data_IF_550868242534
#
_entry.id   IF_550868242534
#
_cell.length_a   1.000
_cell.length_b   1.000
_cell.length_c   1.000
_cell.angle_alpha   90.00
_cell.angle_beta   90.00
_cell.angle_gamma   90.00
#
_symmetry.space_group_name_H-M   'P 1'
#
loop_
_entity.id
_entity.type
_entity.pdbx_description
1 polymer ?
#
# COMPACT_ATOMS: atom_id res chain seq x y z
N UNK A 1 -9.59 13.60 -10.83
CA UNK A 1 -9.35 13.05 -9.73
C UNK A 1 -8.10 12.11 -9.86
N UNK A 2 -7.18 12.41 -8.91
CA UNK A 2 -5.74 11.85 -8.76
C UNK A 2 -6.19 11.03 -7.74
N UNK A 3 -5.24 9.62 -7.73
CA UNK A 3 -5.36 8.58 -6.96
C UNK A 3 -3.89 7.93 -6.68
N UNK A 4 -3.82 7.86 -5.26
CA UNK A 4 -2.45 7.81 -4.97
C UNK A 4 -2.60 6.24 -4.58
N UNK A 5 -1.67 5.05 -4.92
CA UNK A 5 -2.10 4.01 -4.78
C UNK A 5 -0.42 3.49 -4.32
N UNK A 6 -0.85 2.93 -2.95
CA UNK A 6 0.48 2.67 -2.16
C UNK A 6 0.53 0.43 -2.27
N UNK A 7 1.52 0.12 -3.49
CA UNK A 7 1.44 -1.04 -3.37
C UNK A 7 2.41 -1.53 -2.60
N UNK A 8 1.98 -2.92 -2.08
CA UNK A 8 2.80 -3.44 -1.35
C UNK A 8 2.86 -4.84 -1.57
N UNK A 9 3.97 -5.72 -1.52
CA UNK A 9 3.68 -6.88 -1.59
C UNK A 9 2.83 -7.99 -0.69
N UNK A 10 2.29 -8.48 -0.54
CA UNK A 10 1.81 -9.26 0.62
C UNK A 10 2.09 -10.19 1.54
N UNK A 11 3.51 -10.53 1.66
CA UNK A 11 4.55 -11.28 2.09
C UNK A 11 5.18 -10.09 2.93
N UNK A 12 5.54 -8.88 2.28
CA UNK A 12 5.75 -7.97 3.12
C UNK A 12 5.15 -7.01 4.14
N UNK A 13 3.85 -7.38 3.80
CA UNK A 13 2.54 -6.77 4.47
C UNK A 13 2.07 -7.62 5.52
N UNK A 14 2.39 -8.65 5.64
CA UNK A 14 2.08 -9.79 6.81
C UNK A 14 2.98 -9.54 7.49
N UNK A 15 4.30 -9.29 7.18
CA UNK A 15 5.92 -9.56 8.06
C UNK A 15 5.54 -7.94 8.66
N UNK A 16 4.88 -7.25 8.59
CA UNK A 16 4.96 -5.67 8.88
C UNK A 16 3.53 -5.70 9.81
N UNK A 17 2.57 -6.45 9.62
CA UNK A 17 1.67 -6.21 10.05
C UNK A 17 1.63 -7.27 11.66
N UNK A 18 2.47 -8.60 11.83
CA UNK A 18 3.04 -9.03 12.75
C UNK A 18 3.99 -8.09 13.67
N UNK A 19 4.70 -7.65 13.12
CA UNK A 19 5.80 -6.07 13.69
C UNK A 19 4.93 -5.21 14.32
N UNK A 20 3.68 -5.14 14.21
CA UNK A 20 2.61 -4.24 15.22
C UNK A 20 2.26 -4.37 16.56
N UNK A 21 2.75 -5.64 16.75
CA UNK A 21 2.07 -6.12 17.83
C UNK A 21 0.80 -5.82 18.64
N UNK A 22 0.02 -5.99 17.55
CA UNK A 22 -1.61 -5.28 18.23
C UNK A 22 -2.32 -6.89 18.39
N UNK A 23 -2.64 -7.10 20.07
CA UNK A 23 -2.96 -8.54 20.65
C UNK A 23 -4.23 -8.41 19.81
N UNK A 24 -4.81 -9.38 18.60
CA UNK A 24 -6.33 -9.55 18.56
C UNK A 24 -6.39 -8.94 16.97
N UNK A 25 -5.76 -8.68 16.31
CA UNK A 25 -6.26 -8.14 14.92
C UNK A 25 -5.33 -8.97 14.17
N UNK A 26 -4.21 -9.77 14.58
CA UNK A 26 -3.71 -10.58 13.91
C UNK A 26 -3.95 -12.03 13.72
N UNK A 27 -5.00 -12.38 14.00
CA UNK A 27 -5.44 -13.69 14.08
C UNK A 27 -6.47 -14.20 12.85
N UNK A 28 -7.26 -12.69 12.22
CA UNK A 28 -7.77 -13.06 11.25
C UNK A 28 -7.25 -12.88 9.74
N UNK A 29 -6.16 -12.16 10.07
CA UNK A 29 -5.25 -11.87 8.69
C UNK A 29 -4.53 -12.94 8.07
N UNK A 30 -4.89 -13.54 6.83
CA UNK A 30 -3.89 -14.65 6.14
C UNK A 30 -3.23 -13.90 4.89
N UNK A 31 -2.04 -14.37 4.68
CA UNK A 31 -1.41 -14.31 3.46
C UNK A 31 -2.49 -14.43 2.21
N UNK A 32 -3.35 -15.15 1.86
CA UNK A 32 -4.25 -15.42 0.83
C UNK A 32 -5.51 -14.14 0.74
N UNK A 33 -5.66 -13.77 1.91
CA UNK A 33 -6.39 -12.38 2.12
C UNK A 33 -5.79 -11.50 1.78
N UNK A 34 -4.38 -11.37 2.33
CA UNK A 34 -3.89 -10.15 1.30
C UNK A 34 -3.52 -10.64 -0.04
N UNK A 35 -3.19 -11.57 -0.40
CA UNK A 35 -3.22 -11.56 -2.14
C UNK A 35 -4.01 -11.13 -2.46
N UNK A 36 -5.30 -11.98 -2.27
CA UNK A 36 -6.71 -11.43 -2.58
C UNK A 36 -7.32 -10.33 -2.55
N UNK A 37 -6.36 -9.47 -1.67
CA UNK A 37 -6.63 -7.77 -1.91
C UNK A 37 -5.91 -7.48 -2.96
N UNK A 38 -4.34 -7.83 -2.65
CA UNK A 38 -3.58 -6.75 -3.74
C UNK A 38 -4.09 -7.20 -5.25
N UNK A 39 -4.93 -8.08 -5.56
CA UNK A 39 -5.09 -8.57 -6.72
C UNK A 39 -7.02 -7.68 -7.33
N UNK A 40 -7.41 -7.60 -5.84
CA UNK A 40 -8.55 -7.09 -6.02
C UNK A 40 -8.36 -5.61 -6.24
N UNK A 41 -8.14 -5.11 -5.82
CA UNK A 41 -7.45 -3.38 -6.00
C UNK A 41 -6.65 -3.80 -7.34
N UNK A 42 -5.19 -4.09 -7.27
CA UNK A 42 -4.57 -3.97 -8.51
C UNK A 42 -5.87 -3.78 -9.91
N UNK A 43 -6.79 -4.94 -10.26
CA UNK A 43 -7.83 -4.60 -10.99
C UNK A 43 -8.88 -3.64 -10.86
N UNK A 44 -9.18 -2.91 -9.77
CA UNK A 44 -10.02 -1.87 -9.42
C UNK A 44 -9.06 -0.86 -9.75
N UNK A 45 -8.09 0.30 -9.70
CA UNK A 45 -7.18 1.22 -9.88
C UNK A 45 -7.05 1.33 -11.32
N UNK A 46 -6.75 0.20 -12.13
CA UNK A 46 -6.88 0.32 -13.55
C UNK A 46 -7.74 0.95 -13.93
N UNK A 47 -8.89 0.64 -13.92
CA UNK A 47 -10.06 1.74 -14.29
C UNK A 47 -9.45 3.23 -14.33
N UNK A 48 -8.72 3.78 -13.14
CA UNK A 48 -8.46 4.83 -12.96
C UNK A 48 -7.50 5.74 -13.87
N UNK A 49 -7.84 6.90 -14.59
CA UNK A 49 -7.24 7.32 -15.64
C UNK A 49 -6.03 8.55 -15.43
N UNK A 50 -5.88 8.71 -13.82
CA UNK A 50 -5.21 9.54 -13.11
C UNK A 50 -4.51 8.44 -12.04
N UNK A 51 -3.48 7.78 -12.17
CA UNK A 51 -3.11 6.92 -10.52
C UNK A 51 -1.43 7.52 -10.77
N UNK A 52 -1.38 7.46 -9.74
CA UNK A 52 0.76 7.34 -9.30
C UNK A 52 0.22 6.18 -8.16
N UNK A 53 1.20 5.39 -8.50
CA UNK A 53 1.63 4.03 -8.00
C UNK A 53 3.20 4.41 -7.26
N UNK A 54 2.80 4.10 -5.94
CA UNK A 54 3.78 3.98 -4.99
C UNK A 54 4.14 2.61 -4.99
N UNK A 55 5.19 1.89 -4.83
CA UNK A 55 6.07 0.67 -4.40
C UNK A 55 6.46 0.41 -3.28
N UNK A 56 6.03 0.27 -1.95
CA UNK A 56 6.52 0.14 -0.83
C UNK A 56 7.18 -1.39 -0.75
N UNK A 57 8.66 -0.51 -0.53
CA UNK A 57 10.02 -1.65 -0.21
C UNK A 57 10.15 -2.01 1.38
N UNK A 58 10.85 -3.03 1.66
CA UNK A 58 10.90 -3.07 2.87
C UNK A 58 11.69 -2.00 3.58
N UNK A 59 13.01 -1.60 2.47
CA UNK A 59 13.76 -0.08 3.14
C UNK A 59 12.85 1.14 3.25
N UNK A 60 11.62 1.24 2.52
CA UNK A 60 10.55 2.40 2.34
C UNK A 60 10.44 2.88 3.82
N UNK A 61 10.70 4.05 4.15
CA UNK A 61 10.39 4.73 5.77
C UNK A 61 9.24 5.69 5.54
N UNK A 62 8.64 6.15 6.41
CA UNK A 62 7.57 6.84 6.62
C UNK A 62 7.61 8.19 5.99
N UNK A 63 8.93 8.52 5.89
CA UNK A 63 9.74 9.90 5.91
C UNK A 63 10.05 10.17 4.33
N UNK A 64 9.94 8.60 4.19
CA UNK A 64 10.78 8.43 1.63
C UNK A 64 9.17 8.70 1.55
N UNK A 65 8.13 7.83 2.14
CA UNK A 65 6.71 7.82 1.88
C UNK A 65 6.07 9.39 1.54
N UNK A 66 6.13 10.12 2.90
CA UNK A 66 5.64 11.39 2.75
C UNK A 66 6.08 12.63 2.17
N UNK A 67 7.42 12.32 1.82
CA UNK A 67 7.83 13.58 0.60
C UNK A 67 7.82 12.92 -1.01
N UNK A 68 7.42 11.43 -0.94
CA UNK A 68 6.96 10.89 -2.61
C UNK A 68 5.75 11.68 -2.77
N UNK A 69 4.57 11.18 -1.14
CA UNK A 69 2.86 11.72 -1.64
C UNK A 69 3.34 13.12 -1.80
N UNK A 70 3.66 14.60 -1.27
CA UNK A 70 4.11 15.53 -1.34
C UNK A 70 4.50 16.16 -2.48
N UNK A 71 5.08 14.83 -3.20
CA UNK A 71 6.17 15.57 -4.56
C UNK A 71 4.56 15.26 -5.40
N UNK A 72 3.29 14.66 -5.47
CA UNK A 72 2.58 14.44 -6.07
C UNK A 72 1.81 15.36 -6.26
N UNK A 73 1.46 15.68 -4.73
CA UNK A 73 0.59 16.65 -4.48
C UNK A 73 0.69 17.90 -5.18
N UNK A 74 2.04 18.23 -5.39
CA UNK A 74 2.79 20.02 -5.85
C UNK A 74 2.63 19.79 -6.92
N UNK A 75 2.38 18.69 -7.44
CA UNK A 75 2.38 18.36 -9.18
C UNK A 75 0.97 18.98 -9.72
N UNK A 76 0.02 18.38 -9.05
CA UNK A 76 -1.84 18.08 -8.92
C UNK A 76 -2.14 19.02 -9.11
N UNK A 77 -1.72 20.19 -7.86
CA UNK A 77 -2.04 21.01 -7.50
C UNK A 77 -1.21 21.84 -7.67
#
# INVERSE_FOLDING_TARGET
>A
MTLIYLRIDPELAIQRIAQRGRSGEETGISLDYLRSLDEAFTRHYQDYSNVHEILIRSDTSTTDLAHLVGGIIRREL
#
